data_IF_238475438959
#
_entry.id   IF_238475438959
#
_cell.length_a   1.000
_cell.length_b   1.000
_cell.length_c   1.000
_cell.angle_alpha   90.00
_cell.angle_beta   90.00
_cell.angle_gamma   90.00
#
_symmetry.space_group_name_H-M   'P 1'
#
loop_
_entity.id
_entity.type
_entity.pdbx_description
1 polymer ?
#
# COMPACT_ATOMS: atom_id res chain seq x y z
N UNK A 1 3.57 20.23 30.90
CA UNK A 1 2.47 21.58 31.00
C UNK A 1 2.22 22.29 29.62
N UNK A 2 1.07 22.71 28.88
CA UNK A 2 1.04 23.02 27.83
C UNK A 2 0.38 24.38 28.01
N UNK A 3 0.30 25.43 27.49
CA UNK A 3 -0.42 26.85 27.52
C UNK A 3 -1.22 27.03 26.82
N UNK A 4 -2.74 27.61 27.05
CA UNK A 4 -3.93 27.27 26.21
C UNK A 4 -4.14 28.48 26.52
N UNK A 5 -5.27 28.98 25.72
CA UNK A 5 -5.83 30.54 26.01
C UNK A 5 -6.83 30.43 26.73
N UNK A 6 -7.01 30.80 28.03
CA UNK A 6 -8.16 30.11 29.10
C UNK A 6 -9.45 31.11 28.59
N UNK A 7 -10.67 30.33 28.46
CA UNK A 7 -11.96 31.78 28.13
C UNK A 7 -12.73 32.69 29.06
N UNK A 8 -12.30 32.30 30.63
CA UNK A 8 -12.51 32.88 31.98
C UNK A 8 -11.57 34.08 32.22
N UNK A 9 -10.45 33.27 32.09
CA UNK A 9 -9.40 34.16 32.33
C UNK A 9 -8.80 35.38 31.43
N UNK A 10 -8.95 34.83 30.20
CA UNK A 10 -8.83 35.88 29.19
C UNK A 10 -7.30 35.62 28.69
N UNK A 11 -6.92 35.07 29.00
CA UNK A 11 -5.18 35.09 29.44
C UNK A 11 -4.58 33.56 28.76
N UNK A 12 -3.55 33.47 28.34
CA UNK A 12 -2.70 32.20 28.20
C UNK A 12 -2.73 31.88 30.05
N UNK A 13 -2.88 30.35 30.05
CA UNK A 13 -2.83 29.75 31.24
C UNK A 13 -2.00 28.48 31.05
N UNK A 14 -1.00 27.78 31.92
CA UNK A 14 -0.99 26.25 31.80
C UNK A 14 -1.75 25.66 32.12
N UNK A 15 -2.32 24.59 31.32
CA UNK A 15 -3.63 23.64 31.57
C UNK A 15 -2.96 22.02 31.93
N UNK A 16 -3.70 21.45 32.61
CA UNK A 16 -3.82 19.93 32.56
C UNK A 16 -4.69 19.53 31.88
N UNK A 17 -4.54 18.25 31.45
CA UNK A 17 -4.79 17.59 30.59
C UNK A 17 -5.88 16.73 30.97
N UNK A 18 -6.91 16.00 30.46
CA UNK A 18 -7.79 15.08 30.95
C UNK A 18 -8.69 14.52 29.68
N UNK A 19 -9.27 13.13 29.88
CA UNK A 19 -10.31 12.71 28.87
C UNK A 19 -11.46 12.10 29.82
N UNK A 20 -12.52 12.43 29.53
CA UNK A 20 -13.51 11.14 30.31
C UNK A 20 -14.63 10.97 29.06
N UNK A 21 -15.24 9.85 29.26
CA UNK A 21 -16.18 9.18 28.13
C UNK A 21 -17.55 10.40 28.67
N UNK A 22 -17.84 10.79 27.23
CA UNK A 22 -18.59 11.64 26.61
C UNK A 22 -19.86 10.74 25.39
N UNK A 23 -21.56 11.14 25.99
CA UNK A 23 -22.04 10.41 24.93
C UNK A 23 -22.67 11.60 24.00
N UNK A 24 -22.18 11.53 22.54
CA UNK A 24 -22.51 12.40 21.59
C UNK A 24 -23.19 12.29 20.30
N UNK A 25 -24.80 12.61 20.01
CA UNK A 25 -25.50 12.56 19.20
C UNK A 25 -24.90 12.60 17.92
N UNK A 26 -24.28 11.73 17.42
CA UNK A 26 -24.31 12.04 15.71
C UNK A 26 -25.48 11.65 14.33
N UNK A 27 -26.07 12.49 14.25
CA UNK A 27 -27.42 12.22 13.03
C UNK A 27 -28.63 11.62 14.13
N UNK A 28 -28.67 11.78 15.08
CA UNK A 28 -29.48 11.32 15.76
C UNK A 28 -29.20 10.08 16.97
N UNK A 29 -27.99 9.03 16.05
CA UNK A 29 -27.19 8.36 17.37
C UNK A 29 -26.14 8.13 17.72
N UNK A 30 -26.83 7.69 19.30
CA UNK A 30 -25.44 8.48 20.40
C UNK A 30 -24.13 7.48 20.43
N UNK A 31 -23.26 8.13 19.95
CA UNK A 31 -22.30 7.51 19.83
C UNK A 31 -21.18 7.35 21.17
N UNK A 32 -20.80 6.77 21.96
CA UNK A 32 -19.45 7.46 23.18
C UNK A 32 -18.26 7.32 22.59
N UNK A 33 -17.91 8.34 23.34
CA UNK A 33 -16.41 8.85 22.82
C UNK A 33 -15.44 8.79 24.02
N UNK A 34 -14.41 8.71 23.99
CA UNK A 34 -13.46 9.53 24.97
C UNK A 34 -13.51 10.97 24.90
N UNK A 35 -13.63 12.19 25.48
CA UNK A 35 -13.52 13.65 24.96
C UNK A 35 -12.02 14.14 25.51
N UNK A 36 -11.11 14.81 25.05
CA UNK A 36 -10.42 15.41 25.79
C UNK A 36 -10.74 16.92 26.08
N UNK A 37 -10.50 17.15 27.32
CA UNK A 37 -10.63 18.61 27.80
C UNK A 37 -9.03 19.44 28.61
N UNK A 38 -9.07 20.75 28.98
CA UNK A 38 -8.05 20.99 29.24
C UNK A 38 -8.55 21.93 30.44
N UNK A 39 -7.83 21.88 31.57
CA UNK A 39 -8.12 22.33 32.94
C UNK A 39 -7.62 23.80 33.45
N UNK A 40 -7.80 24.78 33.41
CA UNK A 40 -6.86 25.71 33.77
C UNK A 40 -6.72 25.26 35.00
N UNK A 41 -5.15 25.71 35.59
CA UNK A 41 -4.92 25.63 36.94
C UNK A 41 -4.74 26.60 37.69
N UNK A 42 -5.17 27.81 37.21
CA UNK A 42 -5.13 29.11 37.87
C UNK A 42 -6.98 29.23 38.52
N UNK A 43 -7.98 29.04 37.37
CA UNK A 43 -9.38 29.12 38.05
C UNK A 43 -10.05 27.88 37.82
N UNK A 44 -9.68 26.96 37.71
CA UNK A 44 -9.78 25.64 37.61
C UNK A 44 -10.69 25.57 36.82
N UNK A 45 -11.18 26.25 35.49
CA UNK A 45 -11.89 25.88 34.60
C UNK A 45 -11.40 24.82 33.77
N UNK A 46 -12.53 23.80 32.88
CA UNK A 46 -12.13 22.87 32.17
C UNK A 46 -13.18 23.51 30.76
N UNK A 47 -11.75 23.32 29.32
CA UNK A 47 -12.48 23.37 28.10
C UNK A 47 -12.04 22.96 27.55
N UNK A 48 -12.45 22.81 26.12
CA UNK A 48 -12.01 22.04 25.06
C UNK A 48 -11.46 23.11 23.75
N UNK A 49 -10.19 22.73 23.47
CA UNK A 49 -10.07 23.82 23.25
C UNK A 49 -9.68 23.48 21.39
N UNK A 50 -9.74 23.78 20.29
CA UNK A 50 -10.73 24.06 18.79
C UNK A 50 -9.64 22.61 18.43
N UNK A 51 -8.31 22.17 18.71
CA UNK A 51 -8.02 20.78 18.41
C UNK A 51 -8.73 20.04 18.89
N UNK A 52 -8.83 20.03 20.39
CA UNK A 52 -9.48 18.93 21.17
C UNK A 52 -10.70 18.65 20.41
N UNK A 53 -11.45 20.07 20.38
CA UNK A 53 -12.83 19.87 19.47
C UNK A 53 -12.53 18.89 18.74
N UNK A 54 -11.87 19.09 17.42
CA UNK A 54 -12.00 18.54 16.07
C UNK A 54 -11.50 17.44 16.42
N UNK A 55 -10.58 16.55 17.41
CA UNK A 55 -10.31 15.58 18.14
C UNK A 55 -11.84 14.41 18.05
N UNK A 56 -12.18 15.19 19.20
CA UNK A 56 -14.10 14.78 19.50
C UNK A 56 -14.48 14.66 18.78
N UNK A 57 -14.68 15.73 17.96
CA UNK A 57 -15.48 15.18 16.50
C UNK A 57 -15.23 13.98 15.56
N UNK A 58 -14.15 13.87 14.95
CA UNK A 58 -13.23 12.89 14.50
C UNK A 58 -13.47 11.36 15.17
N UNK A 59 -13.53 11.25 15.98
CA UNK A 59 -13.36 10.26 17.13
C UNK A 59 -15.10 9.54 17.38
N UNK A 60 -16.05 10.71 17.18
CA UNK A 60 -17.81 10.54 17.24
C UNK A 60 -17.88 10.03 16.06
N UNK A 61 -17.47 10.66 15.00
CA UNK A 61 -17.48 10.17 13.29
C UNK A 61 -17.09 8.68 13.23
N UNK A 62 -15.95 8.37 13.36
CA UNK A 62 -15.63 7.00 13.59
C UNK A 62 -16.51 6.13 14.36
N UNK A 63 -16.47 6.43 15.48
CA UNK A 63 -17.40 5.64 16.44
C UNK A 63 -19.14 5.73 15.60
N UNK A 64 -19.07 6.31 14.67
CA UNK A 64 -20.70 6.49 14.48
C UNK A 64 -20.36 5.33 12.68
N UNK A 65 -19.35 5.48 12.07
CA UNK A 65 -19.09 4.69 11.27
C UNK A 65 -19.26 3.38 11.23
N UNK A 66 -18.41 2.92 12.55
CA UNK A 66 -18.42 1.63 12.92
C UNK A 66 -19.47 1.26 13.56
N UNK A 67 -20.49 1.78 14.08
CA UNK A 67 -21.46 1.47 14.67
C UNK A 67 -22.81 0.68 13.49
N UNK A 68 -22.67 1.68 12.29
CA UNK A 68 -23.88 1.99 11.25
C UNK A 68 -22.74 0.77 10.24
N UNK A 69 -21.41 0.76 9.84
CA UNK A 69 -21.12 0.30 8.95
C UNK A 69 -20.74 1.16 7.41
N UNK A 70 -20.76 2.53 8.19
CA UNK A 70 -20.40 3.44 6.97
C UNK A 70 -19.22 3.63 6.39
N UNK A 71 -18.72 3.16 5.25
CA UNK A 71 -17.19 3.55 4.47
C UNK A 71 -16.82 4.70 5.14
N UNK A 72 -15.20 4.34 5.77
CA UNK A 72 -14.14 5.62 5.95
C UNK A 72 -13.92 5.73 4.80
N UNK A 73 -12.97 7.22 4.95
CA UNK A 73 -12.12 8.39 3.99
C UNK A 73 -11.44 7.05 3.02
N UNK A 74 -10.36 6.22 4.04
CA UNK A 74 -9.69 5.32 3.57
C UNK A 74 -10.50 4.14 2.63
N UNK A 75 -11.20 3.74 2.85
CA UNK A 75 -12.30 2.72 2.47
C UNK A 75 -12.69 3.44 1.04
N UNK A 76 -13.00 4.62 0.82
CA UNK A 76 -13.64 5.11 -0.28
C UNK A 76 -12.62 5.70 -1.22
N UNK A 77 -11.32 5.83 -0.94
CA UNK A 77 -10.28 6.23 -1.19
C UNK A 77 -9.50 4.75 -2.11
N UNK A 78 -9.41 3.41 -1.09
CA UNK A 78 -9.47 2.23 -2.16
C UNK A 78 -10.21 1.49 -2.81
N UNK A 79 -11.50 1.91 -2.38
CA UNK A 79 -12.62 1.65 -3.64
C UNK A 79 -12.28 2.25 -5.01
N UNK A 80 -12.29 3.91 -4.92
CA UNK A 80 -12.05 4.27 -5.86
C UNK A 80 -10.70 3.81 -6.58
N UNK A 81 -9.54 3.77 -5.67
CA UNK A 81 -8.49 3.80 -6.68
C UNK A 81 -8.24 2.34 -7.40
N UNK A 82 -8.82 1.18 -6.98
CA UNK A 82 -9.41 -0.20 -7.20
C UNK A 82 -9.65 0.33 -8.86
N UNK A 83 -10.66 0.79 -9.52
CA UNK A 83 -10.80 1.16 -11.05
C UNK A 83 -9.70 2.40 -11.36
N UNK A 84 -8.73 3.30 -10.43
CA UNK A 84 -7.56 3.34 -11.29
C UNK A 84 -8.39 5.10 -11.54
N UNK A 85 -9.96 6.19 -10.89
CA UNK A 85 -10.34 6.71 -11.45
C UNK A 85 -9.99 7.93 -10.84
N UNK A 86 -9.93 8.97 -11.27
CA UNK A 86 -9.89 10.33 -10.30
C UNK A 86 -11.41 10.66 -9.44
N UNK A 87 -11.26 11.38 -8.20
CA UNK A 87 -11.87 11.63 -7.90
C UNK A 87 -13.44 12.72 -8.68
N UNK A 88 -13.11 13.44 -9.58
CA UNK A 88 -14.42 13.59 -10.06
C UNK A 88 -14.83 12.81 -11.42
N UNK A 89 -14.00 12.19 -12.02
CA UNK A 89 -14.72 10.83 -12.88
C UNK A 89 -14.83 9.59 -11.96
N UNK A 90 -14.87 9.47 -11.05
CA UNK A 90 -15.78 8.41 -9.82
C UNK A 90 -16.93 9.40 -9.59
N UNK A 91 -17.62 10.40 -9.31
CA UNK A 91 -18.42 11.00 -8.62
C UNK A 91 -19.16 11.26 -10.17
N UNK A 92 -18.80 11.16 -11.34
CA UNK A 92 -19.61 11.50 -12.58
C UNK A 92 -20.23 10.10 -13.08
N UNK A 93 -19.82 8.98 -12.69
CA UNK A 93 -20.16 7.72 -12.55
C UNK A 93 -20.81 7.57 -11.39
N UNK A 94 -20.86 7.53 -10.39
CA UNK A 94 -21.70 7.53 -9.24
C UNK A 94 -22.83 8.29 -9.34
N UNK A 95 -23.35 9.31 -9.99
CA UNK A 95 -24.04 10.30 -10.42
C UNK A 95 -24.03 11.39 -8.67
N UNK A 96 -23.03 11.56 -8.72
CA UNK A 96 -22.91 12.61 -7.36
C UNK A 96 -22.57 14.13 -7.78
N UNK A 97 -22.42 14.67 -6.87
CA UNK A 97 -21.60 15.94 -7.14
C UNK A 97 -20.05 16.33 -7.41
N UNK A 98 -19.31 16.78 -8.04
CA UNK A 98 -18.07 17.06 -8.23
C UNK A 98 -17.36 17.14 -6.60
N UNK A 99 -17.76 17.56 -5.85
CA UNK A 99 -17.23 17.99 -4.50
C UNK A 99 -17.67 16.62 -3.63
N UNK A 100 -18.72 15.66 -3.55
CA UNK A 100 -19.25 15.01 -2.74
C UNK A 100 -18.25 13.91 -2.83
N UNK A 101 -17.55 13.53 -3.36
CA UNK A 101 -16.68 12.30 -3.55
C UNK A 101 -15.31 12.89 -2.63
N UNK A 102 -14.99 14.29 -2.59
CA UNK A 102 -13.87 15.06 -2.51
C UNK A 102 -14.31 15.26 -0.42
N UNK A 103 -15.77 15.62 -0.62
CA UNK A 103 -15.90 15.28 0.81
C UNK A 103 -15.89 14.51 2.20
N UNK A 104 -16.02 13.16 1.06
CA UNK A 104 -16.32 11.87 1.37
C UNK A 104 -14.46 11.25 2.54
N UNK A 105 -13.95 11.65 0.99
CA UNK A 105 -12.44 11.45 1.56
C UNK A 105 -11.57 12.35 2.02
N UNK A 106 -12.27 13.44 2.24
CA UNK A 106 -12.13 14.23 3.54
C UNK A 106 -12.44 13.87 4.99
N UNK A 107 -13.53 13.20 4.93
CA UNK A 107 -14.14 12.74 6.28
C UNK A 107 -15.18 13.00 6.87
N UNK A 108 -15.88 13.49 5.60
CA UNK A 108 -17.51 14.10 5.89
C UNK A 108 -18.58 12.77 5.86
N UNK A 109 -19.48 12.47 6.29
CA UNK A 109 -20.28 11.36 6.62
C UNK A 109 -21.09 11.39 5.60
N UNK A 110 -20.72 10.37 4.46
CA UNK A 110 -22.33 9.88 3.50
C UNK A 110 -23.32 9.74 4.17
N UNK A 111 -24.57 9.76 3.21
CA UNK A 111 -25.75 9.53 3.33
C UNK A 111 -26.07 7.70 3.14
N UNK A 112 -26.77 7.16 3.97
CA UNK A 112 -26.91 6.20 3.91
C UNK A 112 -26.88 5.13 1.92
N UNK A 113 -27.65 6.14 1.98
CA UNK A 113 -27.99 5.96 0.33
C UNK A 113 -26.78 5.85 -0.67
N UNK A 114 -26.07 6.94 -0.48
CA UNK A 114 -24.87 7.31 -1.01
C UNK A 114 -23.70 6.24 -0.20
N UNK A 115 -23.62 5.43 0.81
CA UNK A 115 -22.88 4.69 1.33
C UNK A 115 -23.19 3.93 0.77
N UNK A 116 -24.20 3.06 0.79
CA UNK A 116 -24.44 1.54 -0.32
C UNK A 116 -24.33 1.59 -1.85
N UNK A 117 -24.35 3.34 -2.21
CA UNK A 117 -24.06 3.16 -3.51
C UNK A 117 -22.39 2.87 -3.77
N UNK A 118 -21.76 3.48 -3.03
CA UNK A 118 -20.36 3.59 -3.02
C UNK A 118 -19.44 1.80 -2.68
N UNK A 119 -20.19 1.40 -1.55
CA UNK A 119 -20.20 -0.27 -1.55
C UNK A 119 -20.53 -1.23 -2.67
N UNK A 120 -21.75 -0.75 -3.31
CA UNK A 120 -22.12 -1.60 -4.42
C UNK A 120 -20.93 -1.65 -5.65
N UNK A 121 -20.30 -0.53 -5.41
CA UNK A 121 -19.37 -0.09 -6.47
C UNK A 121 -18.25 -1.11 -6.30
N UNK A 122 -18.26 -1.53 -5.08
CA UNK A 122 -16.99 -3.07 -4.48
C UNK A 122 -17.26 -3.83 -5.87
N UNK A 123 -18.28 -3.62 -6.39
CA UNK A 123 -18.64 -5.40 -7.42
C UNK A 123 -18.61 -4.44 -8.74
N UNK A 124 -17.42 -5.04 -9.37
CA UNK A 124 -17.04 -4.42 -11.02
C UNK A 124 -18.64 -4.45 -11.86
N UNK A 125 -19.43 -5.74 -11.63
CA UNK A 125 -20.38 -5.22 -12.52
C UNK A 125 -21.23 -4.20 -12.31
N UNK A 126 -21.89 -3.55 -11.29
CA UNK A 126 -21.95 -2.24 -11.10
C UNK A 126 -21.63 -1.46 -11.18
N UNK A 127 -20.43 -1.22 -10.86
CA UNK A 127 -19.27 -0.06 -11.63
C UNK A 127 -19.49 0.07 -13.15
N UNK A 128 -18.99 -0.96 -13.90
CA UNK A 128 -19.35 -1.22 -15.54
C UNK A 128 -21.15 -0.44 -15.38
N UNK A 129 -21.79 -0.87 -15.25
CA UNK A 129 -23.62 -0.55 -15.47
C UNK A 129 -23.45 0.77 -15.29
N UNK A 130 -22.67 1.16 -14.15
CA UNK A 130 -22.80 3.14 -13.70
C UNK A 130 -21.85 3.95 -14.48
N UNK A 131 -20.87 3.15 -14.98
CA UNK A 131 -19.87 3.61 -15.79
C UNK A 131 -21.02 3.56 -17.14
N UNK A 132 -21.34 2.28 -17.87
CA UNK A 132 -21.83 2.62 -19.25
C UNK A 132 -23.06 3.50 -19.14
N UNK A 133 -23.48 3.57 -18.32
CA UNK A 133 -24.92 4.87 -18.23
C UNK A 133 -24.22 6.29 -18.50
N UNK A 134 -23.12 6.51 -17.46
CA UNK A 134 -22.56 7.65 -17.55
C UNK A 134 -21.13 8.09 -18.46
N UNK A 135 -20.82 7.26 -18.95
CA UNK A 135 -19.46 7.47 -19.96
C UNK A 135 -19.70 8.91 -20.94
N UNK A 136 -20.71 9.19 -21.19
CA UNK A 136 -21.17 10.52 -21.82
C UNK A 136 -20.75 11.51 -21.47
N UNK A 137 -20.65 11.20 -20.24
CA UNK A 137 -20.30 12.81 -19.23
C UNK A 137 -18.57 12.99 -18.78
N UNK A 138 -18.02 12.04 -19.41
CA UNK A 138 -16.52 11.50 -19.38
C UNK A 138 -15.49 12.05 -20.46
N UNK A 139 -14.76 12.72 -20.28
CA UNK A 139 -13.93 12.71 -21.32
C UNK A 139 -12.74 11.77 -22.08
N UNK A 140 -12.87 11.79 -23.58
CA UNK A 140 -12.44 10.42 -24.06
C UNK A 140 -11.57 9.72 -23.59
N UNK A 141 -9.92 10.30 -23.57
CA UNK A 141 -8.89 10.12 -22.85
C UNK A 141 -9.32 9.55 -21.57
N UNK A 142 -10.09 9.53 -20.47
CA UNK A 142 -10.35 9.21 -19.64
C UNK A 142 -11.52 8.02 -19.22
N UNK A 143 -12.07 7.88 -20.47
CA UNK A 143 -13.51 6.93 -20.58
C UNK A 143 -12.02 5.83 -21.20
N UNK A 144 -10.95 5.77 -22.60
CA UNK A 144 -10.44 4.97 -22.68
C UNK A 144 -9.41 4.69 -21.43
N UNK A 145 -8.83 4.93 -20.63
CA UNK A 145 -8.34 4.65 -19.49
C UNK A 145 -9.62 3.44 -18.58
N UNK A 146 -10.22 3.90 -18.00
CA UNK A 146 -11.61 3.35 -17.64
C UNK A 146 -11.67 2.22 -18.01
N UNK A 147 -11.88 2.15 -19.61
CA UNK A 147 -12.78 1.02 -20.20
C UNK A 147 -11.34 0.00 -20.43
N UNK A 148 -9.72 0.31 -20.32
CA UNK A 148 -8.95 -1.03 -19.84
C UNK A 148 -9.09 -1.07 -18.73
N UNK A 149 -9.28 -0.34 -17.69
CA UNK A 149 -8.92 -1.07 -16.33
C UNK A 149 -10.73 -1.84 -16.26
N UNK A 150 -11.71 -1.66 -16.78
CA UNK A 150 -12.85 -2.45 -16.63
C UNK A 150 -12.69 -3.69 -17.74
N UNK A 151 -12.35 -3.99 -18.65
CA UNK A 151 -12.03 -4.95 -19.53
C UNK A 151 -10.56 -5.82 -19.01
N UNK A 152 -9.94 -5.70 -18.02
CA UNK A 152 -8.84 -6.03 -17.17
C UNK A 152 -9.80 -6.59 -15.74
N UNK A 153 -10.93 -6.30 -15.44
CA UNK A 153 -11.58 -7.28 -14.59
C UNK A 153 -12.84 -7.76 -14.81
N UNK A 154 -12.91 -7.76 -16.29
CA UNK A 154 -13.92 -8.50 -16.73
C UNK A 154 -13.27 -10.38 -17.50
N UNK A 155 -12.57 -10.24 -17.75
CA UNK A 155 -11.44 -11.29 -17.66
C UNK A 155 -11.62 -12.52 -16.49
N UNK A 156 -11.87 -12.13 -15.39
CA UNK A 156 -11.77 -12.08 -13.88
C UNK A 156 -12.93 -13.37 -13.76
N UNK A 157 -14.45 -12.85 -14.60
CA UNK A 157 -16.04 -12.28 -13.60
C UNK A 157 -16.80 -14.04 -13.97
N UNK A 158 -16.21 -14.67 -15.03
CA UNK A 158 -17.42 -15.99 -15.48
C UNK A 158 -16.86 -17.19 -15.04
N UNK A 159 -17.33 -17.31 -14.09
CA UNK A 159 -18.41 -18.86 -13.53
C UNK A 159 -18.48 -19.03 -12.28
N UNK A 160 -19.62 -19.30 -11.64
CA UNK A 160 -19.69 -19.32 -9.96
C UNK A 160 -19.56 -20.85 -9.69
N UNK A 161 -19.80 -20.48 -8.01
CA UNK A 161 -19.27 -21.65 -7.23
C UNK A 161 -18.01 -22.25 -6.52
N UNK A 162 -17.41 -21.35 -5.56
CA UNK A 162 -16.72 -22.22 -4.48
C UNK A 162 -15.73 -23.04 -5.12
N UNK A 163 -14.62 -22.54 -5.68
CA UNK A 163 -13.42 -22.25 -5.69
C UNK A 163 -12.31 -21.45 -5.82
N UNK A 164 -11.58 -20.65 -5.12
CA UNK A 164 -11.12 -19.73 -5.50
C UNK A 164 -10.37 -19.62 -6.83
N UNK A 165 -10.68 -18.57 -7.77
CA UNK A 165 -10.24 -18.56 -9.24
C UNK A 165 -9.39 -17.06 -9.47
N UNK A 166 -8.78 -16.93 -9.30
CA UNK A 166 -7.55 -15.45 -9.26
C UNK A 166 -7.53 -14.82 -11.16
N UNK A 167 -7.61 -13.48 -10.82
CA UNK A 167 -7.26 -13.05 -12.35
C UNK A 167 -6.48 -13.34 -13.25
N UNK A 168 -6.89 -13.14 -14.23
CA UNK A 168 -5.76 -13.61 -15.50
C UNK A 168 -4.70 -12.83 -15.70
N UNK A 169 -3.69 -12.84 -15.47
CA UNK A 169 -2.49 -12.06 -15.94
C UNK A 169 -0.82 -12.22 -14.98
N UNK A 170 -1.38 -12.59 -13.33
CA UNK A 170 -0.24 -13.54 -12.99
C UNK A 170 -0.72 -14.74 -12.76
N UNK A 171 0.54 -15.81 -12.94
CA UNK A 171 -0.10 -17.23 -13.08
C UNK A 171 -0.55 -17.68 -11.28
N UNK A 172 -1.85 -17.99 -11.33
CA UNK A 172 -2.00 -18.17 -10.19
C UNK A 172 -1.58 -19.69 -9.60
N UNK A 173 -0.34 -20.63 -11.03
CA UNK A 173 1.00 -21.73 -10.18
C UNK A 173 1.45 -20.97 -9.66
N UNK A 174 1.90 -21.60 -9.00
CA UNK A 174 3.27 -21.11 -8.04
C UNK A 174 4.28 -21.29 -9.22
N UNK A 175 5.39 -20.13 -9.78
CA UNK A 175 5.78 -20.68 -10.82
C UNK A 175 6.58 -21.32 -10.71
N UNK A 176 6.76 -21.95 -12.23
CA UNK A 176 7.66 -23.29 -12.60
C UNK A 176 8.85 -22.88 -12.73
N UNK A 177 9.77 -23.62 -13.21
CA UNK A 177 10.95 -23.60 -13.10
C UNK A 177 10.99 -23.41 -15.06
N UNK A 178 11.62 -22.45 -15.52
CA UNK A 178 11.42 -21.51 -17.03
C UNK A 178 12.17 -20.24 -17.04
N UNK A 179 12.33 -20.12 -18.38
CA UNK A 179 13.61 -18.44 -18.40
C UNK A 179 12.96 -17.34 -17.63
N UNK A 180 11.63 -17.09 -16.82
CA UNK A 180 11.38 -16.27 -16.06
C UNK A 180 11.74 -16.53 -14.57
N UNK A 181 12.58 -18.01 -14.64
CA UNK A 181 13.20 -17.94 -13.05
C UNK A 181 14.17 -18.39 -13.14
N UNK A 182 15.10 -18.16 -14.13
CA UNK A 182 16.27 -18.87 -14.42
C UNK A 182 16.23 -20.50 -14.30
N UNK A 183 15.45 -21.07 -14.96
CA UNK A 183 15.76 -22.48 -14.90
C UNK A 183 15.26 -23.12 -13.36
N UNK A 184 15.43 -22.56 -12.46
CA UNK A 184 15.20 -23.17 -10.97
C UNK A 184 13.77 -22.99 -10.46
N UNK A 185 13.67 -23.99 -9.69
CA UNK A 185 12.24 -23.91 -9.22
C UNK A 185 12.03 -22.73 -7.61
N UNK A 186 10.75 -21.99 -7.69
CA UNK A 186 11.37 -20.61 -7.25
C UNK A 186 10.72 -21.25 -5.78
N UNK A 187 11.69 -20.97 -4.95
CA UNK A 187 11.97 -20.99 -3.48
C UNK A 187 10.86 -19.42 -2.44
N UNK A 188 9.99 -19.59 -1.98
CA UNK A 188 9.43 -18.16 -1.74
C UNK A 188 9.79 -17.92 -0.85
N UNK A 189 10.01 -19.07 0.35
CA UNK A 189 10.79 -18.56 1.63
C UNK A 189 12.32 -18.62 1.60
N UNK A 190 12.94 -18.99 0.58
CA UNK A 190 14.31 -18.30 0.42
C UNK A 190 14.38 -16.78 -0.27
N UNK A 191 13.37 -16.23 -0.98
CA UNK A 191 13.15 -15.15 -1.30
C UNK A 191 12.70 -13.94 0.37
N UNK A 192 12.00 -14.57 1.09
CA UNK A 192 11.76 -13.81 2.00
C UNK A 192 13.02 -13.79 2.91
N UNK A 193 13.82 -14.61 3.31
CA UNK A 193 14.80 -14.66 3.64
C UNK A 193 15.96 -13.95 2.87
N UNK A 194 16.09 -13.73 1.78
CA UNK A 194 16.54 -12.61 0.92
C UNK A 194 16.03 -11.48 1.24
N UNK A 195 14.88 -10.79 1.53
CA UNK A 195 14.24 -9.73 1.97
C UNK A 195 14.84 -9.60 3.39
N UNK A 196 14.56 -10.11 4.47
CA UNK A 196 15.71 -9.65 5.43
C UNK A 196 17.23 -9.86 5.33
N UNK A 197 18.23 -10.35 4.64
CA UNK A 197 19.19 -10.25 4.12
C UNK A 197 19.67 -8.68 3.62
N UNK A 198 18.56 -8.39 2.57
CA UNK A 198 18.88 -6.92 2.19
C UNK A 198 18.39 -6.16 3.35
N UNK A 199 17.74 -6.08 4.19
CA UNK A 199 17.41 -5.36 5.47
C UNK A 199 18.12 -5.14 6.40
N UNK A 200 18.88 -6.27 6.51
CA UNK A 200 19.80 -6.45 7.51
C UNK A 200 20.97 -5.84 7.00
N UNK A 201 21.67 -6.20 5.93
CA UNK A 201 22.70 -5.34 5.50
C UNK A 201 22.69 -4.12 4.85
N UNK A 202 21.65 -3.63 5.03
CA UNK A 202 21.29 -1.76 4.61
C UNK A 202 21.52 -1.26 5.86
N UNK A 203 21.23 -2.28 6.77
CA UNK A 203 21.69 -1.15 8.70
C UNK A 203 20.67 -0.66 8.53
N UNK A 204 19.21 -0.18 7.51
CA UNK A 204 18.32 0.91 7.99
C UNK A 204 17.08 0.29 7.62
N UNK A 205 15.96 0.86 7.72
CA UNK A 205 14.59 0.24 7.06
C UNK A 205 14.53 0.98 5.97
N UNK A 206 13.69 0.38 5.01
CA UNK A 206 13.59 0.60 3.38
C UNK A 206 12.25 0.74 3.23
N UNK A 207 12.33 1.46 2.49
CA UNK A 207 11.05 1.52 1.39
C UNK A 207 10.40 0.12 0.78
N UNK A 208 9.43 -0.05 0.08
CA UNK A 208 9.02 -0.98 -0.70
C UNK A 208 9.97 -1.23 -2.35
N UNK A 209 9.80 0.02 -2.42
CA UNK A 209 10.64 0.21 -3.91
C UNK A 209 12.49 0.16 -3.98
N UNK A 210 12.94 0.69 -2.77
CA UNK A 210 14.13 -0.02 -2.72
C UNK A 210 13.95 -1.05 -2.29
N UNK A 211 13.90 -2.11 -1.41
CA UNK A 211 13.47 -3.64 -1.30
C UNK A 211 13.40 -4.01 -2.92
N UNK A 212 12.30 -3.88 -3.89
CA UNK A 212 12.23 -4.58 -4.98
C UNK A 212 13.20 -4.30 -5.91
N UNK A 213 14.04 -3.00 -6.29
CA UNK A 213 15.69 -3.23 -6.94
C UNK A 213 16.06 -3.92 -6.07
N UNK A 214 16.59 -3.68 -4.67
CA UNK A 214 17.90 -4.66 -4.42
C UNK A 214 17.66 -6.35 -4.72
N UNK A 215 16.43 -6.50 -4.24
CA UNK A 215 16.22 -8.13 -4.66
C UNK A 215 16.35 -8.08 -6.51
N UNK A 216 15.83 -7.33 -6.92
CA UNK A 216 16.34 -7.49 -8.88
C UNK A 216 17.59 -7.58 -9.07
N UNK A 217 17.86 -6.55 -8.50
CA UNK A 217 19.72 -6.76 -8.32
C UNK A 217 20.42 -8.07 -8.10
N UNK A 218 20.03 -8.46 -7.15
CA UNK A 218 20.34 -9.40 -6.40
C UNK A 218 20.43 -10.33 -7.19
N UNK A 219 19.04 -11.17 -7.42
CA UNK A 219 18.66 -11.95 -8.11
C UNK A 219 19.37 -12.25 -9.56
N UNK A 220 19.23 -11.05 -10.34
CA UNK A 220 20.36 -11.02 -12.02
C UNK A 220 21.45 -10.80 -11.86
N UNK A 221 22.10 -9.67 -10.98
CA UNK A 221 23.92 -10.45 -10.46
C UNK A 221 24.31 -11.73 -10.43
N UNK A 222 23.63 -12.00 -9.65
CA UNK A 222 24.05 -13.71 -9.52
C UNK A 222 23.80 -14.55 -10.26
N UNK A 223 22.67 -14.50 -11.19
CA UNK A 223 22.54 -15.06 -12.16
C UNK A 223 23.34 -14.78 -13.53
N UNK A 224 23.47 -13.70 -13.47
CA UNK A 224 25.08 -13.39 -14.70
C UNK A 224 26.48 -14.26 -14.38
N UNK A 225 26.41 -14.14 -13.21
CA UNK A 225 27.60 -14.45 -12.89
C UNK A 225 27.88 -15.83 -12.53
N UNK A 226 26.41 -16.80 -12.20
CA UNK A 226 26.99 -17.80 -11.67
C UNK A 226 25.68 -19.08 -12.13
N UNK A 227 24.76 -18.66 -13.58
CA UNK A 227 23.79 -19.11 -14.15
C UNK A 227 22.70 -19.64 -13.76
N UNK A 228 22.87 -19.74 -12.29
CA UNK A 228 21.92 -19.98 -11.09
C UNK A 228 21.61 -19.07 -10.37
N UNK A 229 19.84 -18.85 -9.95
CA UNK A 229 19.50 -17.58 -9.23
C UNK A 229 19.62 -17.77 -7.61
N UNK A 230 19.22 -17.20 -6.95
CA UNK A 230 19.27 -16.80 -5.29
C UNK A 230 17.76 -17.89 -5.14
N UNK A 231 16.38 -16.93 -5.18
CA UNK A 231 15.86 -17.81 -5.42
C UNK A 231 14.61 -18.47 -6.60
N UNK A 232 15.40 -17.72 -7.42
CA UNK A 232 14.30 -18.05 -8.70
C UNK A 232 13.06 -17.19 -8.99
N UNK A 233 12.64 -16.58 -8.18
CA UNK A 233 11.66 -15.68 -8.18
C UNK A 233 11.24 -14.93 -9.01
N UNK A 234 10.22 -15.22 -10.28
CA UNK A 234 10.18 -14.01 -11.36
C UNK A 234 9.62 -12.92 -11.09
N UNK A 235 10.33 -11.85 -11.57
CA UNK A 235 10.05 -10.35 -11.91
C UNK A 235 9.35 -9.84 -12.87
N UNK A 236 8.19 -9.09 -12.63
CA UNK A 236 7.91 -7.94 -13.53
C UNK A 236 8.11 -6.66 -13.91
N UNK A 237 8.32 -6.41 -15.13
CA UNK A 237 8.06 -5.01 -15.61
C UNK A 237 7.40 -4.49 -15.68
N UNK A 238 6.98 -2.73 -14.26
CA UNK A 238 5.76 -2.44 -13.72
C UNK A 238 6.11 -0.64 -14.40
N UNK A 239 5.70 0.03 -13.96
CA UNK A 239 5.85 1.79 -14.45
C UNK A 239 7.17 2.30 -12.84
N UNK A 240 7.09 1.63 -12.17
CA UNK A 240 8.13 1.76 -10.98
C UNK A 240 8.88 0.89 -10.98
N UNK A 241 9.60 0.21 -12.34
CA UNK A 241 10.72 -0.54 -12.78
C UNK A 241 10.07 -2.22 -12.35
N UNK A 242 11.43 -2.83 -12.30
CA UNK A 242 11.28 -4.25 -11.75
C UNK A 242 10.71 -4.55 -10.54
N UNK A 243 9.74 -4.86 -10.18
CA UNK A 243 9.43 -5.95 -9.04
C UNK A 243 9.13 -7.61 -8.84
N UNK A 244 9.17 -7.93 -7.89
CA UNK A 244 8.97 -9.66 -8.04
C UNK A 244 7.86 -9.97 -8.17
N UNK A 245 7.43 -10.77 -9.05
CA UNK A 245 6.26 -11.70 -9.44
C UNK A 245 5.25 -11.37 -8.26
N UNK A 246 3.66 -11.16 -8.13
CA UNK A 246 2.63 -11.17 -6.95
C UNK A 246 3.58 -10.41 -6.07
N UNK A 247 4.07 -9.38 -5.96
CA UNK A 247 5.17 -8.75 -4.70
C UNK A 247 4.01 -8.51 -3.64
N UNK A 248 2.82 -7.96 -3.53
CA UNK A 248 2.14 -6.93 -3.04
C UNK A 248 1.71 -8.54 -1.64
N UNK A 249 1.11 -9.79 -2.50
CA UNK A 249 0.99 -10.94 -2.04
C UNK A 249 2.22 -11.69 -1.08
N UNK A 250 3.09 -11.32 -1.71
CA UNK A 250 4.57 -11.73 -1.22
C UNK A 250 5.00 -11.07 0.21
N UNK A 251 4.65 -9.53 0.16
CA UNK A 251 4.68 -8.97 1.72
C UNK A 251 3.99 -9.41 2.48
N UNK A 252 2.87 -9.54 2.78
CA UNK A 252 1.74 -9.39 3.35
C UNK A 252 1.88 -11.52 4.41
N UNK A 253 2.40 -12.34 3.29
CA UNK A 253 2.52 -13.12 3.71
C UNK A 253 3.90 -13.09 4.54
N UNK A 254 4.56 -12.89 3.85
CA UNK A 254 5.93 -12.50 4.63
C UNK A 254 5.81 -12.19 6.05
N UNK A 255 5.15 -10.86 6.52
CA UNK A 255 4.59 -10.21 7.67
C UNK A 255 4.10 -11.40 8.47
N UNK A 256 3.09 -11.97 7.96
CA UNK A 256 2.17 -13.12 8.16
C UNK A 256 3.13 -14.20 9.34
N UNK A 257 3.91 -14.98 8.52
CA UNK A 257 5.04 -15.48 8.14
C UNK A 257 6.20 -15.10 9.86
N UNK A 258 6.22 -13.85 10.08
CA UNK A 258 6.78 -12.89 10.95
C UNK A 258 9.03 -13.14 10.51
N UNK A 259 8.33 -13.07 9.21
CA UNK A 259 10.31 -12.74 8.29
C UNK A 259 10.45 -11.42 9.02
N UNK A 260 9.64 -10.46 8.38
CA UNK A 260 9.61 -8.55 8.53
C UNK A 260 8.09 -8.34 8.70
N UNK A 261 8.52 -6.50 9.10
CA UNK A 261 7.18 -6.14 9.60
C UNK A 261 7.58 -4.50 8.83
N UNK A 262 6.28 -4.27 8.10
CA UNK A 262 6.16 -2.53 7.85
C UNK A 262 5.74 -2.07 9.13
N UNK A 263 5.60 -0.78 8.88
CA UNK A 263 5.15 0.47 9.64
C UNK A 263 5.13 1.97 8.66
N UNK A 264 4.28 2.95 8.79
CA UNK A 264 3.83 3.82 8.50
C UNK A 264 4.81 4.85 8.61
N UNK A 265 5.16 5.32 7.45
CA UNK A 265 6.52 6.24 7.53
C UNK A 265 6.03 7.44 8.46
N UNK A 266 6.97 8.83 8.40
CA UNK A 266 6.57 9.85 9.41
C UNK A 266 5.53 10.89 9.03
N UNK A 267 5.18 10.63 7.20
CA UNK A 267 4.78 11.54 6.55
C UNK A 267 3.09 10.56 6.71
N UNK A 268 2.76 9.57 7.24
CA UNK A 268 1.69 8.33 6.81
C UNK A 268 1.36 8.07 5.13
N UNK A 269 2.40 8.41 4.60
CA UNK A 269 2.20 8.22 2.95
C UNK A 269 2.81 6.84 2.13
N UNK A 270 3.82 6.79 3.40
CA UNK A 270 4.73 5.63 3.16
C UNK A 270 4.87 4.63 3.57
N UNK A 271 5.39 3.62 3.04
CA UNK A 271 5.47 1.86 4.28
C UNK A 271 7.11 2.04 4.38
N UNK A 272 8.07 1.72 5.44
CA UNK A 272 8.50 1.33 5.82
C UNK A 272 9.12 -0.22 6.73
N UNK A 273 9.56 -0.98 5.88
CA UNK A 273 10.01 -2.40 6.11
C UNK A 273 11.25 -2.47 6.94
N UNK A 274 10.93 -3.67 8.57
CA UNK A 274 12.20 -3.90 8.96
C UNK A 274 12.24 -5.31 9.59
N UNK A 275 13.00 -5.89 9.99
CA UNK A 275 13.07 -7.43 10.24
C UNK A 275 12.36 -7.32 11.72
N UNK A 276 11.61 -8.67 11.68
CA UNK A 276 10.69 -8.73 12.59
C UNK A 276 11.53 -8.51 14.07
N UNK A 277 10.42 -8.81 14.85
CA UNK A 277 11.01 -9.06 16.36
C UNK A 277 11.31 -10.42 16.58
N UNK A 278 12.76 -10.75 17.08
CA UNK A 278 12.66 -12.39 17.18
C UNK A 278 13.34 -13.25 16.47
N UNK A 279 13.56 -12.58 15.19
CA UNK A 279 14.62 -12.74 13.86
C UNK A 279 15.95 -12.52 13.99
N UNK A 280 16.87 -13.57 14.73
CA UNK A 280 18.17 -13.72 14.41
C UNK A 280 18.67 -13.09 13.18
N UNK A 281 19.54 -11.98 13.12
CA UNK A 281 20.07 -11.96 11.59
C UNK A 281 21.18 -12.69 11.50
N UNK A 282 22.24 -13.36 12.50
CA UNK A 282 23.22 -13.95 12.26
C UNK A 282 22.52 -15.74 11.73
N UNK A 283 20.98 -16.02 11.75
CA UNK A 283 20.60 -17.11 10.90
C UNK A 283 20.44 -16.76 9.20
N UNK A 284 20.87 -15.80 8.51
CA UNK A 284 20.57 -15.25 7.17
C UNK A 284 21.91 -16.08 7.11
N UNK A 285 23.31 -16.11 7.13
CA UNK A 285 23.98 -16.76 6.81
C UNK A 285 23.83 -18.24 6.16
N UNK A 286 22.81 -18.96 7.35
CA UNK A 286 22.90 -20.10 7.13
C UNK A 286 21.78 -20.57 5.63
N UNK A 287 21.26 -19.73 5.31
CA UNK A 287 20.26 -19.89 4.23
C UNK A 287 20.93 -19.67 3.00
N UNK A 288 22.13 -19.25 2.92
CA UNK A 288 22.78 -18.99 1.59
C UNK A 288 24.24 -19.42 1.63
N UNK A 289 24.28 -19.65 -0.05
CA UNK A 289 26.07 -20.49 0.06
C UNK A 289 26.75 -19.21 0.14
N UNK A 290 27.83 -19.04 0.42
CA UNK A 290 29.07 -17.95 0.18
C UNK A 290 29.09 -17.18 -1.06
N UNK A 291 28.97 -17.63 -2.29
CA UNK A 291 28.56 -16.93 -3.43
C UNK A 291 27.34 -16.15 -3.54
N UNK A 292 26.08 -16.95 -3.19
CA UNK A 292 25.17 -15.69 -3.14
C UNK A 292 25.21 -14.70 -1.54
N UNK A 293 25.80 -14.98 -0.69
CA UNK A 293 25.77 -13.90 0.11
C UNK A 293 27.12 -13.32 -0.74
N UNK A 294 28.06 -13.48 -0.77
CA UNK A 294 28.87 -12.11 -1.72
C UNK A 294 28.46 -11.57 -2.79
N UNK A 295 27.31 -11.82 -3.17
CA UNK A 295 26.81 -11.24 -4.66
C UNK A 295 25.50 -10.33 -3.82
N UNK A 296 24.86 -10.56 -2.68
CA UNK A 296 24.01 -10.11 -2.19
C UNK A 296 24.60 -8.76 -1.33
N UNK A 297 25.41 -9.11 -0.44
CA UNK A 297 26.49 -7.96 -0.19
C UNK A 297 27.32 -6.72 -1.00
N UNK A 298 27.70 -7.36 -2.23
CA UNK A 298 28.09 -6.52 -3.31
C UNK A 298 26.71 -5.70 -3.92
N UNK A 299 26.03 -5.81 -4.01
CA UNK A 299 24.46 -5.79 -4.48
C UNK A 299 24.28 -4.66 -3.30
N UNK A 300 24.07 -4.95 -1.80
CA UNK A 300 23.67 -3.81 -0.97
C UNK A 300 24.92 -2.53 -0.82
N UNK A 301 25.80 -2.84 -0.62
CA UNK A 301 27.35 -2.49 -0.93
C UNK A 301 27.38 -1.26 -1.65
N UNK A 302 27.20 -1.48 -3.01
CA UNK A 302 26.92 -0.52 -3.91
C UNK A 302 25.25 0.53 -4.11
N UNK A 303 24.24 -0.32 -3.84
CA UNK A 303 22.82 0.46 -3.98
C UNK A 303 22.38 0.26 -3.10
N UNK A 304 22.54 -0.12 -2.15
CA UNK A 304 21.67 -0.08 -0.25
C UNK A 304 21.66 1.40 -0.01
N UNK A 305 22.81 2.19 0.07
CA UNK A 305 22.50 3.74 -0.05
C UNK A 305 21.70 4.42 -0.59
N UNK A 306 21.21 4.06 -1.68
CA UNK A 306 20.93 4.96 -3.16
C UNK A 306 19.23 5.31 -2.71
N UNK A 307 18.63 6.17 -2.54
CA UNK A 307 17.25 6.55 -2.54
C UNK A 307 16.18 5.98 -3.65
N UNK A 308 14.97 5.88 -3.18
CA UNK A 308 14.24 5.31 -4.30
C UNK A 308 14.06 5.15 -5.59
N UNK A 309 14.09 6.98 -5.34
CA UNK A 309 14.57 7.86 -6.84
C UNK A 309 15.47 7.21 -7.88
N UNK A 310 16.37 7.12 -7.03
CA UNK A 310 17.92 7.04 -7.73
C UNK A 310 18.17 5.35 -8.30
N UNK A 311 17.58 4.72 -7.38
CA UNK A 311 17.21 2.77 -7.74
C UNK A 311 16.33 3.11 -9.21
N UNK A 312 15.32 3.87 -8.75
CA UNK A 312 13.76 3.56 -9.40
C UNK A 312 14.61 4.40 -11.22
N UNK A 313 15.68 5.12 -11.32
CA UNK A 313 16.22 5.71 -12.23
C UNK A 313 17.36 4.73 -13.15
N UNK A 314 18.21 4.02 -12.09
CA UNK A 314 18.75 3.40 -12.49
C UNK A 314 18.42 2.00 -13.28
N UNK A 315 17.30 1.16 -12.30
CA UNK A 315 16.23 -0.17 -12.83
C UNK A 315 15.72 0.02 -14.02
N UNK A 316 15.32 1.72 -14.61
CA UNK A 316 14.58 2.05 -15.97
C UNK A 316 15.88 2.45 -17.31
N UNK A 317 16.78 2.05 -16.70
CA UNK A 317 17.86 2.37 -17.51
C UNK A 317 18.46 0.81 -18.01
N UNK A 318 18.06 -0.05 -17.19
CA UNK A 318 18.10 -1.40 -17.47
C UNK A 318 17.83 -2.08 -18.86
N UNK A 319 18.29 -2.93 -19.84
CA UNK A 319 17.40 -3.53 -20.77
C UNK A 319 16.04 -4.37 -20.59
N UNK A 320 16.31 -5.14 -19.10
CA UNK A 320 15.69 -5.92 -18.45
C UNK A 320 14.25 -4.96 -18.26
N UNK A 321 14.21 -3.92 -17.87
CA UNK A 321 13.30 -3.00 -18.18
C UNK A 321 12.53 -2.55 -19.26
N UNK A 322 13.71 -2.18 -20.27
CA UNK A 322 13.33 -1.58 -21.50
C UNK A 322 12.57 -2.54 -22.45
N UNK A 323 12.89 -3.25 -22.28
CA UNK A 323 12.13 -4.05 -23.58
C UNK A 323 11.32 -5.32 -22.97
N UNK A 324 11.40 -5.31 -21.98
CA UNK A 324 9.89 -6.18 -21.33
C UNK A 324 8.79 -5.19 -21.53
N UNK A 325 7.69 -6.47 -21.89
CA UNK A 325 6.43 -5.21 -22.19
C UNK A 325 6.19 -5.32 -20.70
N UNK A 326 5.18 -4.02 -20.42
CA UNK A 326 4.86 -3.57 -19.19
C UNK A 326 3.49 -5.08 -18.51
N UNK A 327 3.92 -4.97 -17.35
CA UNK A 327 2.85 -6.20 -16.89
C UNK A 327 3.62 -7.37 -17.23
N UNK A 328 4.47 -7.71 -17.82
CA UNK A 328 5.00 -9.08 -17.93
C UNK A 328 6.46 -9.29 -17.19
N UNK A 329 6.50 -10.97 -17.16
CA UNK A 329 7.38 -11.04 -16.45
C UNK A 329 8.67 -10.88 -17.19
N UNK A 330 9.91 -10.67 -16.74
CA UNK A 330 11.51 -9.82 -17.21
C UNK A 330 12.21 -11.64 -17.37
N UNK A 331 12.34 -12.04 -18.77
CA UNK A 331 13.54 -13.37 -18.57
C UNK A 331 14.69 -12.68 -18.12
N UNK A 332 15.26 -13.82 -17.44
CA UNK A 332 16.56 -13.85 -16.57
C UNK A 332 17.69 -13.79 -17.71
N UNK A 333 17.10 -13.97 -19.09
CA UNK A 333 18.09 -13.72 -20.39
C UNK A 333 18.82 -12.02 -20.16
N UNK A 334 17.92 -11.24 -19.46
CA UNK A 334 18.59 -10.24 -19.37
C UNK A 334 19.79 -9.92 -18.48
N UNK A 335 19.77 -10.96 -17.83
CA UNK A 335 20.95 -10.94 -16.71
C UNK A 335 22.26 -10.61 -16.79
N UNK A 336 22.63 -11.01 -18.27
CA UNK A 336 24.04 -10.49 -18.83
C UNK A 336 24.06 -8.93 -19.43
N UNK A 337 23.10 -8.28 -19.16
CA UNK A 337 22.91 -7.13 -19.68
C UNK A 337 22.42 -6.02 -18.53
N UNK A 338 22.68 -6.63 -17.17
CA UNK A 338 22.73 -5.97 -15.92
C UNK A 338 24.39 -4.93 -15.79
N UNK A 339 24.00 -3.67 -15.70
CA UNK A 339 25.38 -2.69 -15.51
C UNK A 339 25.64 -1.94 -14.01
N UNK A 340 24.56 -2.06 -13.45
CA UNK A 340 24.41 -1.11 -12.35
C UNK A 340 25.23 -1.71 -11.02
N UNK A 341 25.62 -3.26 -11.27
CA UNK A 341 26.35 -3.81 -9.72
C UNK A 341 27.27 -4.59 -10.62
#
# INVERSE_FOLDING_TARGET
MRECFCPVCEAIRTVEFGSRAETLPVRGVDVEIEAEFSRCTVCGEEFADAESMDRTLQAAYAGYRHKLGILSPDEIRAIRARYGVSQKAFGLILGFGELTINSYESGSLPTEANNNLIKLVRHPETFKELFGSNKDKIGPTQRKRIETALTCAEASAKKPECVAERAPGYGCEEPRASEFTGFMQPDKKKLFRLIVAVLFLSGAKLYKTQINKLLFYSEFAHFRDRTVPISGWPFAAIDYGPVPDDFQILLGEGEKEGFFRSEPDSTQLGELFSIAEGVNPGTITDSFSDAELATIKTVVAKLGRKSASELTRLSHAERAWKETPRAKRISYEFAKDIVAV
#
